data_IF_437847054042
#
_entry.id   IF_437847054042
#
_cell.length_a   1.000
_cell.length_b   1.000
_cell.length_c   1.000
_cell.angle_alpha   90.00
_cell.angle_beta   90.00
_cell.angle_gamma   90.00
#
_symmetry.space_group_name_H-M   'P 1'
#
loop_
_entity.id
_entity.type
_entity.pdbx_description
1 polymer ?
#
# COMPACT_ATOMS: atom_id res chain seq x y z
N UNK A 1 -30.92 -44.61 -22.54
CA UNK A 1 -31.83 -44.18 -21.59
C UNK A 1 -30.55 -44.55 -20.01
N UNK A 2 -30.14 -43.55 -19.31
CA UNK A 2 -30.75 -43.43 -17.50
C UNK A 2 -29.95 -41.70 -17.59
N UNK A 3 -31.18 -41.67 -16.96
CA UNK A 3 -30.57 -40.21 -16.67
C UNK A 3 -29.66 -40.23 -14.99
N UNK A 4 -29.01 -39.19 -14.52
CA UNK A 4 -28.51 -39.56 -12.85
C UNK A 4 -28.24 -37.89 -12.93
N UNK A 5 -29.32 -37.62 -11.99
CA UNK A 5 -29.56 -36.01 -11.06
C UNK A 5 -28.31 -36.03 -10.14
N UNK A 6 -27.15 -35.19 -10.48
CA UNK A 6 -26.43 -35.08 -8.86
C UNK A 6 -26.36 -33.20 -9.25
N UNK A 7 -26.74 -32.64 -7.86
CA UNK A 7 -26.93 -31.27 -7.68
C UNK A 7 -25.71 -30.25 -7.43
N UNK A 8 -25.98 -29.48 -8.07
CA UNK A 8 -24.70 -28.56 -8.06
C UNK A 8 -24.54 -27.85 -6.78
N UNK A 9 -23.41 -27.97 -5.83
CA UNK A 9 -23.27 -27.47 -4.66
C UNK A 9 -22.32 -26.55 -5.17
N UNK A 10 -23.09 -25.21 -5.47
CA UNK A 10 -21.72 -24.04 -5.93
C UNK A 10 -21.86 -23.82 -4.65
N UNK A 11 -20.34 -24.16 -3.81
CA UNK A 11 -19.99 -23.70 -2.95
C UNK A 11 -19.35 -21.96 -3.34
N UNK A 12 -19.24 -20.91 -4.00
CA UNK A 12 -19.14 -19.79 -3.96
C UNK A 12 -19.66 -19.32 -2.76
N UNK A 13 -17.80 -19.26 -2.14
CA UNK A 13 -17.51 -18.57 -1.43
C UNK A 13 -17.43 -17.24 -2.99
N UNK A 14 -17.80 -16.12 -2.75
CA UNK A 14 -17.59 -14.89 -3.02
C UNK A 14 -16.73 -14.50 -1.78
N UNK A 15 -16.17 -14.66 -1.71
CA UNK A 15 -15.15 -13.19 -1.16
C UNK A 15 -15.19 -12.11 -1.38
N UNK A 16 -16.42 -11.65 -1.22
CA UNK A 16 -16.06 -9.79 -1.27
C UNK A 16 -15.33 -9.32 0.08
N UNK A 17 -14.00 -9.02 -0.92
CA UNK A 17 -13.22 -8.15 0.33
C UNK A 17 -14.36 -7.00 0.19
N UNK A 18 -14.96 -6.67 1.42
CA UNK A 18 -15.67 -5.36 1.55
C UNK A 18 -14.25 -4.71 1.85
N UNK A 19 -13.67 -3.82 1.16
CA UNK A 19 -12.99 -2.67 0.64
C UNK A 19 -13.25 -1.83 1.98
N UNK A 20 -14.29 -1.94 2.74
CA UNK A 20 -14.24 -0.86 3.54
C UNK A 20 -13.15 -0.56 4.73
N UNK A 21 -12.55 0.47 4.28
CA UNK A 21 -11.08 1.19 4.92
C UNK A 21 -11.93 0.55 6.29
N UNK A 22 -11.20 0.29 7.21
CA UNK A 22 -11.61 0.72 9.03
C UNK A 22 -11.61 1.61 8.90
N UNK A 23 -13.27 2.37 9.68
CA UNK A 23 -13.42 3.79 10.13
C UNK A 23 -12.55 4.50 10.68
N UNK A 24 -11.95 5.85 10.24
CA UNK A 24 -11.38 6.39 10.99
C UNK A 24 -9.59 5.49 10.32
N UNK A 25 -9.79 5.21 9.24
CA UNK A 25 -8.35 4.95 8.69
C UNK A 25 -8.17 5.80 7.04
N UNK A 26 -7.01 5.94 7.24
CA UNK A 26 -6.62 6.79 5.78
C UNK A 26 -6.07 5.83 5.17
N UNK A 27 -6.96 5.44 3.77
CA UNK A 27 -6.66 4.72 2.78
C UNK A 27 -5.10 4.72 1.82
N UNK A 28 -4.73 3.80 1.74
CA UNK A 28 -3.12 4.16 1.01
C UNK A 28 -3.86 3.67 -0.53
N UNK A 29 -3.93 4.41 -1.60
CA UNK A 29 -4.56 4.25 -3.01
C UNK A 29 -2.75 3.64 -3.48
N UNK A 30 -2.10 4.52 -3.14
CA UNK A 30 -0.38 4.31 -4.09
C UNK A 30 0.25 3.35 -2.72
N UNK A 31 1.19 2.94 -3.14
CA UNK A 31 1.73 1.71 -4.53
C UNK A 31 0.49 0.65 -4.23
N UNK A 32 -0.13 -0.12 -5.20
CA UNK A 32 -1.13 -0.83 -5.35
C UNK A 32 0.17 -2.31 -5.03
N UNK A 33 -0.83 -3.10 -4.59
CA UNK A 33 -0.04 -4.52 -4.07
C UNK A 33 0.91 -5.16 -5.67
N UNK A 34 2.04 -5.61 -4.91
CA UNK A 34 2.75 -5.88 -6.34
C UNK A 34 3.05 -4.58 -7.48
N UNK A 35 3.13 -3.40 -7.14
CA UNK A 35 3.50 -2.56 -7.82
C UNK A 35 4.52 -2.36 -8.32
N UNK A 36 5.43 -2.38 -9.90
CA UNK A 36 6.83 -2.08 -9.99
C UNK A 36 7.33 -0.57 -10.34
N UNK A 37 7.66 0.01 -9.30
CA UNK A 37 8.45 1.15 -9.13
C UNK A 37 9.42 1.50 -10.04
N UNK A 38 10.01 2.56 -11.06
CA UNK A 38 11.16 2.27 -11.63
C UNK A 38 12.13 3.27 -10.90
N UNK A 39 13.15 2.58 -10.68
CA UNK A 39 14.41 3.61 -10.17
C UNK A 39 14.71 4.78 -10.77
N UNK A 40 14.95 5.71 -10.26
CA UNK A 40 15.38 7.02 -10.92
C UNK A 40 14.47 7.61 -11.06
N UNK A 41 12.97 7.46 -11.51
CA UNK A 41 11.25 8.37 -11.90
C UNK A 41 10.83 9.19 -10.59
N UNK A 42 10.32 9.70 -11.12
CA UNK A 42 9.33 10.36 -10.10
C UNK A 42 7.95 9.38 -10.00
N UNK A 43 7.84 9.18 -8.69
CA UNK A 43 6.71 8.23 -8.06
C UNK A 43 5.77 8.94 -7.32
N UNK A 44 4.44 8.87 -7.66
CA UNK A 44 3.45 9.53 -6.80
C UNK A 44 2.32 8.11 -5.60
N UNK A 45 3.24 8.59 -4.27
CA UNK A 45 2.30 8.13 -3.24
C UNK A 45 1.55 8.68 -2.98
N UNK A 46 0.58 8.01 -2.98
CA UNK A 46 -1.28 8.48 -2.74
C UNK A 46 -2.04 7.93 -1.71
N UNK A 47 -2.71 8.73 -0.80
CA UNK A 47 -3.41 8.41 0.03
C UNK A 47 -4.87 9.14 0.42
N UNK A 48 -5.59 8.48 1.03
CA UNK A 48 -7.04 9.08 0.96
C UNK A 48 -7.23 9.45 2.16
N UNK A 49 -7.37 11.01 1.99
CA UNK A 49 -6.81 11.73 3.19
C UNK A 49 -8.53 12.10 4.39
N UNK A 50 -8.72 11.68 5.31
CA UNK A 50 -9.70 11.99 6.40
C UNK A 50 -9.78 12.89 7.60
N UNK A 51 -10.90 13.70 7.54
CA UNK A 51 -10.84 14.54 8.78
C UNK A 51 -10.23 14.52 10.30
N UNK A 52 -10.35 12.99 10.65
CA UNK A 52 -9.77 12.55 11.53
C UNK A 52 -8.00 13.03 11.75
N UNK A 53 -7.53 12.79 10.88
CA UNK A 53 -6.22 12.69 10.46
C UNK A 53 -5.50 14.34 9.81
N UNK A 54 -6.13 15.64 9.67
CA UNK A 54 -5.92 16.41 8.80
C UNK A 54 -4.72 17.34 9.48
N UNK A 55 -4.77 17.61 10.94
CA UNK A 55 -4.14 18.41 11.66
C UNK A 55 -2.59 17.76 11.78
N UNK A 56 -2.17 16.86 11.19
CA UNK A 56 -0.57 16.09 11.64
C UNK A 56 0.16 15.54 9.74
N UNK A 57 0.92 14.92 10.47
CA UNK A 57 1.85 15.09 9.53
C UNK A 57 1.98 13.48 9.29
N UNK A 58 1.83 13.08 7.97
CA UNK A 58 2.56 11.25 6.99
C UNK A 58 4.25 11.72 7.17
N UNK A 59 4.75 10.56 7.70
CA UNK A 59 6.36 10.71 7.58
C UNK A 59 6.12 9.32 6.98
N UNK A 60 7.59 8.80 5.95
CA UNK A 60 7.39 8.03 4.90
C UNK A 60 8.66 7.16 4.74
N UNK A 61 8.64 5.70 4.86
CA UNK A 61 9.85 5.05 5.32
C UNK A 61 9.69 4.71 3.83
N UNK A 62 11.37 4.11 3.75
CA UNK A 62 11.56 2.98 2.46
C UNK A 62 11.59 1.43 3.27
N UNK A 63 11.24 0.57 3.41
CA UNK A 63 11.55 -0.77 3.82
C UNK A 63 12.06 -1.53 2.57
N UNK A 64 13.37 -2.99 2.70
CA UNK A 64 13.16 -3.73 1.90
C UNK A 64 13.89 -5.00 2.23
N UNK A 65 14.05 -6.16 2.06
CA UNK A 65 13.86 -7.30 1.96
C UNK A 65 14.58 -8.71 0.91
N UNK A 66 14.73 -9.98 1.84
CA UNK A 66 14.83 -11.32 0.88
C UNK A 66 12.84 -11.20 0.54
N UNK A 67 12.23 -11.08 1.38
CA UNK A 67 10.32 -11.30 1.07
C UNK A 67 10.52 -10.25 1.93
N UNK A 68 8.90 -10.71 1.98
CA UNK A 68 7.76 -9.26 3.24
C UNK A 68 8.19 -9.58 4.34
N UNK A 69 8.28 -10.86 4.81
CA UNK A 69 8.72 -10.86 6.14
C UNK A 69 10.05 -10.71 6.81
N UNK A 70 10.62 -10.24 5.72
CA UNK A 70 12.31 -9.95 6.26
C UNK A 70 12.38 -8.01 6.07
N UNK A 71 11.71 -7.76 5.63
CA UNK A 71 11.65 -6.11 5.02
C UNK A 71 12.58 -5.60 6.28
N UNK A 72 13.28 -4.64 6.25
CA UNK A 72 14.24 -3.81 7.30
C UNK A 72 14.00 -2.41 6.34
N UNK A 73 13.86 -1.30 7.88
CA UNK A 73 13.94 0.01 7.16
C UNK A 73 15.53 0.31 6.65
N UNK A 74 14.88 0.86 5.24
CA UNK A 74 16.25 1.24 4.34
C UNK A 74 17.01 2.80 4.48
N UNK A 75 15.93 3.91 4.67
CA UNK A 75 15.84 4.85 4.20
C UNK A 75 14.63 5.71 4.69
N UNK A 76 14.66 7.29 5.14
CA UNK A 76 13.28 7.83 5.02
C UNK A 76 13.50 8.62 4.35
N UNK A 77 12.45 8.73 3.87
CA UNK A 77 12.13 9.28 2.65
C UNK A 77 11.73 11.11 3.26
N UNK A 78 10.71 11.19 3.92
CA UNK A 78 10.45 12.50 4.09
C UNK A 78 9.41 12.58 6.09
N UNK A 79 9.60 13.19 6.62
CA UNK A 79 9.03 13.25 7.91
C UNK A 79 7.87 14.28 7.67
N UNK A 80 7.72 15.03 7.11
CA UNK A 80 6.41 15.87 7.44
C UNK A 80 5.91 16.23 6.20
N UNK A 81 5.07 15.15 5.21
CA UNK A 81 3.87 15.61 4.61
C UNK A 81 2.82 16.25 5.24
N UNK A 82 2.17 17.26 4.97
CA UNK A 82 0.85 17.32 5.68
C UNK A 82 -0.29 16.05 5.24
N UNK A 83 -0.68 15.55 6.17
CA UNK A 83 -1.70 14.50 5.90
C UNK A 83 -3.21 14.87 5.02
N UNK A 84 -3.07 16.26 5.29
CA UNK A 84 -4.45 16.65 4.51
C UNK A 84 -4.15 16.62 2.95
N UNK A 85 -2.52 16.71 2.57
CA UNK A 85 -2.01 16.78 1.22
C UNK A 85 -2.78 15.71 0.23
N UNK A 86 -2.80 14.11 0.51
CA UNK A 86 -3.02 13.28 0.08
C UNK A 86 -2.34 12.22 -0.95
N UNK A 87 -1.25 12.96 -0.99
CA UNK A 87 0.04 12.27 -2.04
C UNK A 87 1.37 13.27 -1.66
N UNK A 88 2.27 12.78 -1.82
CA UNK A 88 3.49 13.45 -1.80
C UNK A 88 4.50 12.47 -3.21
N UNK A 89 4.73 13.14 -4.12
CA UNK A 89 5.88 12.84 -5.11
C UNK A 89 7.35 12.68 -4.37
N UNK A 90 7.74 10.82 -4.88
CA UNK A 90 8.98 10.69 -4.29
C UNK A 90 9.56 10.94 -5.35
N UNK A 91 10.97 11.67 -5.26
CA UNK A 91 11.92 11.04 -6.58
C UNK A 91 12.34 9.74 -6.17
N UNK A 92 12.24 8.60 -6.47
CA UNK A 92 12.94 7.51 -6.28
C UNK A 92 14.36 7.48 -6.62
N UNK A 93 15.39 7.12 -6.06
CA UNK A 93 16.59 7.15 -6.41
C UNK A 93 17.19 6.06 -7.11
N UNK A 94 17.86 6.30 -8.35
CA UNK A 94 18.58 5.47 -9.23
C UNK A 94 19.23 3.93 -8.92
N UNK A 95 19.43 4.15 -7.04
CA UNK A 95 20.34 3.51 -6.62
C UNK A 95 19.59 2.20 -6.68
N UNK A 96 18.06 1.85 -6.33
CA UNK A 96 17.25 1.36 -5.44
C UNK A 96 16.84 -0.14 -6.63
N UNK A 97 16.87 -1.47 -6.16
CA UNK A 97 16.66 -2.37 -7.21
C UNK A 97 17.62 -3.16 -6.77
N UNK A 98 18.34 -3.43 -5.25
CA UNK A 98 19.28 -3.98 -5.27
C UNK A 98 18.79 -5.31 -4.16
N UNK A 99 17.23 -4.85 -3.67
CA UNK A 99 16.48 -6.08 -2.68
C UNK A 99 15.29 -6.60 -3.36
N UNK A 100 15.37 -7.90 -3.88
CA UNK A 100 13.78 -8.81 -4.09
C UNK A 100 12.53 -7.75 -3.95
N UNK A 101 12.34 -7.29 -2.59
CA UNK A 101 11.34 -6.80 -2.18
C UNK A 101 11.49 -5.73 -1.51
N UNK A 102 10.45 -4.59 -1.82
CA UNK A 102 10.80 -3.23 -1.41
C UNK A 102 9.11 -3.08 -0.64
N UNK A 103 8.51 -2.43 0.38
CA UNK A 103 7.97 -1.36 0.78
C UNK A 103 7.86 -0.13 1.43
N UNK A 104 6.84 0.34 1.42
CA UNK A 104 6.68 1.97 2.24
C UNK A 104 5.70 1.75 3.09
N UNK A 105 6.44 2.23 4.27
CA UNK A 105 5.88 2.53 5.70
C UNK A 105 5.48 3.83 6.03
N UNK A 106 3.67 4.27 5.76
CA UNK A 106 3.63 5.46 6.19
C UNK A 106 3.19 5.34 7.12
N UNK A 107 3.35 6.46 8.35
CA UNK A 107 3.02 6.69 9.37
C UNK A 107 2.69 8.54 9.87
N UNK A 108 1.43 8.39 10.04
CA UNK A 108 1.02 9.60 10.69
C UNK A 108 1.46 10.24 12.41
N UNK A 109 1.92 11.60 12.51
CA UNK A 109 2.34 12.07 13.77
C UNK A 109 1.83 13.03 13.96
N UNK A 110 1.42 13.72 14.97
CA UNK A 110 0.90 15.30 15.38
C UNK A 110 2.32 16.01 15.80
#
# INVERSE_FOLDING_TARGET
>A
MHRFFLPLILFSFLIKAEDVPTMGFDPIIRPKPHETVVAGSSYDIIWDPTPAYASGFVSICLIGGKDQASQEKLVNITDAVPSSAGHYTWSVPPTLGTKPVYGLVLRWNQ
#
